data_IF_768254125818
#
_entry.id   IF_768254125818
#
_cell.length_a   1.000
_cell.length_b   1.000
_cell.length_c   1.000
_cell.angle_alpha   90.00
_cell.angle_beta   90.00
_cell.angle_gamma   90.00
#
_symmetry.space_group_name_H-M   'P 1'
#
loop_
_entity.id
_entity.type
_entity.pdbx_description
1 polymer ?
#
# COMPACT_ATOMS: atom_id res chain seq x y z
N UNK A 1 17.08 23.63 -14.47
CA UNK A 1 15.21 22.44 -14.36
C UNK A 1 15.90 21.79 -15.77
N UNK A 2 17.09 21.31 -15.68
CA UNK A 2 17.26 21.03 -17.39
C UNK A 2 17.33 19.58 -18.07
N UNK A 3 16.25 19.08 -17.36
CA UNK A 3 16.17 17.39 -17.47
C UNK A 3 15.49 17.00 -18.06
N UNK A 4 14.28 17.44 -19.07
CA UNK A 4 13.68 16.53 -20.55
C UNK A 4 14.10 17.00 -21.07
N UNK A 5 13.71 18.28 -21.87
CA UNK A 5 13.49 18.46 -22.98
C UNK A 5 14.51 19.84 -23.16
N UNK A 6 16.13 20.15 -23.19
CA UNK A 6 16.25 21.19 -22.92
C UNK A 6 16.65 22.16 -24.42
N UNK A 7 17.09 21.03 -25.64
CA UNK A 7 17.36 21.80 -26.70
C UNK A 7 16.49 20.67 -27.77
N UNK A 8 16.85 21.74 -28.87
CA UNK A 8 15.96 21.38 -29.99
C UNK A 8 16.66 20.12 -30.32
N UNK A 9 17.94 19.17 -29.72
CA UNK A 9 17.92 17.96 -30.10
C UNK A 9 17.55 16.79 -29.87
N UNK A 10 17.12 17.45 -28.36
CA UNK A 10 16.24 16.41 -27.70
C UNK A 10 15.01 16.03 -27.88
N UNK A 11 14.27 17.59 -28.63
CA UNK A 11 13.07 17.53 -29.21
C UNK A 11 13.15 16.39 -30.65
N UNK A 12 14.43 16.55 -31.48
CA UNK A 12 14.70 15.73 -32.51
C UNK A 12 14.63 14.20 -32.32
N UNK A 13 15.29 13.76 -31.14
CA UNK A 13 15.32 12.90 -30.74
C UNK A 13 13.91 12.36 -30.43
N UNK A 14 13.23 12.93 -29.67
CA UNK A 14 11.71 12.67 -29.24
C UNK A 14 11.16 12.54 -30.18
N UNK A 15 10.76 13.23 -31.45
CA UNK A 15 10.62 13.24 -33.01
C UNK A 15 10.76 12.13 -33.60
N UNK A 16 11.88 11.25 -33.65
CA UNK A 16 12.42 10.27 -34.02
C UNK A 16 12.17 8.94 -33.64
N UNK A 17 11.77 8.96 -32.00
CA UNK A 17 10.70 7.98 -31.93
C UNK A 17 9.58 7.67 -31.66
N UNK A 18 9.01 8.94 -32.39
CA UNK A 18 7.14 8.57 -32.65
C UNK A 18 6.95 9.18 -31.30
N UNK A 19 7.80 9.57 -30.55
CA UNK A 19 6.59 10.10 -29.01
C UNK A 19 5.76 11.57 -29.29
N UNK A 20 5.90 12.48 -30.03
CA UNK A 20 5.11 13.20 -30.70
C UNK A 20 5.38 13.89 -31.90
N UNK A 21 4.28 13.84 -32.98
CA UNK A 21 4.01 14.55 -33.96
C UNK A 21 4.54 15.71 -33.83
N UNK A 22 5.55 16.47 -34.59
CA UNK A 22 6.24 18.06 -34.48
C UNK A 22 4.40 18.97 -35.25
N UNK A 23 3.59 19.57 -35.05
CA UNK A 23 2.76 20.33 -35.59
C UNK A 23 3.22 21.62 -35.38
N UNK A 24 4.23 21.78 -34.68
CA UNK A 24 4.76 23.06 -34.22
C UNK A 24 6.24 23.27 -35.66
N UNK A 25 6.35 24.28 -36.06
CA UNK A 25 7.27 24.07 -37.13
C UNK A 25 8.43 23.86 -37.40
N UNK A 26 8.96 24.49 -35.71
CA UNK A 26 10.43 25.02 -35.85
C UNK A 26 10.57 24.05 -34.14
N UNK A 27 11.33 23.40 -33.75
CA UNK A 27 11.83 22.35 -32.69
C UNK A 27 12.48 23.20 -31.66
N UNK A 28 12.97 24.27 -31.72
CA UNK A 28 13.52 25.44 -30.92
C UNK A 28 12.03 25.92 -30.17
N UNK A 29 10.84 26.22 -30.79
CA UNK A 29 9.47 26.59 -30.35
C UNK A 29 9.06 25.88 -29.15
N UNK A 30 9.22 24.18 -29.70
CA UNK A 30 8.64 23.23 -28.69
C UNK A 30 9.42 22.99 -27.82
N UNK A 31 10.96 23.13 -27.78
CA UNK A 31 11.52 23.15 -26.74
C UNK A 31 11.17 24.72 -25.27
N UNK A 32 10.85 25.47 -26.18
CA UNK A 32 10.47 26.68 -24.84
C UNK A 32 9.06 26.50 -24.55
N UNK A 33 8.18 26.07 -25.11
CA UNK A 33 7.23 25.36 -24.36
C UNK A 33 7.45 24.49 -23.64
N UNK A 34 7.71 23.00 -24.00
CA UNK A 34 8.28 21.95 -22.43
C UNK A 34 8.92 22.61 -21.42
N UNK A 35 10.04 23.71 -21.83
CA UNK A 35 10.74 24.04 -20.79
C UNK A 35 9.72 25.12 -19.81
N UNK A 36 9.06 25.52 -20.65
CA UNK A 36 7.92 26.56 -19.50
C UNK A 36 6.66 25.81 -18.82
N UNK A 37 6.79 24.41 -19.75
CA UNK A 37 5.69 23.66 -18.60
C UNK A 37 6.71 22.93 -18.11
N UNK A 38 7.34 22.01 -18.18
CA UNK A 38 8.29 21.72 -16.66
C UNK A 38 8.55 23.17 -15.48
N UNK A 39 8.48 24.18 -15.62
CA UNK A 39 9.07 24.94 -15.09
C UNK A 39 7.83 24.89 -14.29
N UNK A 40 6.95 25.33 -14.76
CA UNK A 40 5.33 25.44 -14.25
C UNK A 40 5.12 24.08 -13.34
N UNK A 41 5.30 23.08 -13.59
CA UNK A 41 4.71 21.92 -12.92
C UNK A 41 5.67 21.46 -11.87
N UNK A 42 6.72 22.02 -12.07
CA UNK A 42 8.00 21.55 -10.63
C UNK A 42 7.97 22.48 -9.78
N UNK A 43 7.59 24.05 -10.23
CA UNK A 43 7.74 25.00 -8.89
C UNK A 43 6.57 25.16 -8.45
N UNK A 44 5.33 24.97 -9.28
CA UNK A 44 3.91 24.97 -8.86
C UNK A 44 3.55 23.88 -8.13
N UNK A 45 3.43 22.65 -8.62
CA UNK A 45 3.14 21.70 -8.17
C UNK A 45 3.85 21.21 -7.01
N UNK A 46 5.09 21.44 -7.33
CA UNK A 46 6.40 20.57 -6.63
C UNK A 46 6.14 21.73 -5.04
N UNK A 47 6.30 22.73 -5.12
CA UNK A 47 5.90 23.27 -3.77
C UNK A 47 4.92 23.83 -3.59
N UNK A 48 3.67 23.67 -4.06
CA UNK A 48 2.54 23.08 -3.16
C UNK A 48 2.59 21.80 -2.73
N UNK A 49 3.04 20.07 -3.13
CA UNK A 49 3.06 19.25 -2.63
C UNK A 49 4.03 19.27 -1.62
N UNK A 50 5.43 19.85 -1.83
CA UNK A 50 5.86 19.90 -0.61
C UNK A 50 5.82 20.43 0.51
N UNK A 51 5.02 21.71 0.26
CA UNK A 51 4.30 22.09 1.44
C UNK A 51 3.42 21.42 2.20
N UNK A 52 2.47 20.50 1.35
CA UNK A 52 1.86 19.66 1.95
C UNK A 52 2.64 18.18 2.68
N UNK A 53 3.89 17.98 1.87
CA UNK A 53 4.35 17.23 2.91
C UNK A 53 4.96 17.29 4.10
N UNK A 54 5.42 18.61 4.11
CA UNK A 54 5.54 19.61 5.27
C UNK A 54 4.96 19.86 6.59
N UNK A 55 3.33 19.29 6.36
CA UNK A 55 2.67 20.15 7.58
C UNK A 55 2.98 19.13 8.37
N UNK A 56 3.21 19.46 9.46
CA UNK A 56 3.53 18.95 11.19
C UNK A 56 2.09 17.89 11.39
N UNK A 57 1.38 18.02 11.02
CA UNK A 57 0.33 16.95 11.11
C UNK A 57 0.49 15.75 9.98
N UNK A 58 1.16 16.10 8.51
CA UNK A 58 1.11 14.58 7.84
C UNK A 58 2.48 13.49 8.19
N UNK A 59 3.72 14.65 9.01
CA UNK A 59 4.56 14.40 8.99
C UNK A 59 4.42 13.41 10.43
N UNK A 60 3.93 13.58 11.21
CA UNK A 60 2.77 12.87 12.82
C UNK A 60 2.36 11.84 12.13
N UNK A 61 1.65 12.00 11.38
CA UNK A 61 0.43 10.73 10.65
C UNK A 61 1.38 9.51 10.08
N UNK A 62 2.78 10.03 9.25
CA UNK A 62 3.89 9.00 8.88
C UNK A 62 4.30 8.23 9.88
N UNK A 63 4.83 9.12 11.07
CA UNK A 63 5.73 8.40 11.85
C UNK A 63 4.77 7.52 12.94
N UNK A 64 3.71 8.09 13.17
CA UNK A 64 2.37 7.30 13.74
C UNK A 64 2.02 6.26 12.99
N UNK A 65 2.33 6.18 11.79
CA UNK A 65 1.82 4.89 10.75
C UNK A 65 3.34 3.76 11.09
N UNK A 66 4.41 4.73 10.69
CA UNK A 66 5.49 3.65 11.20
C UNK A 66 5.49 2.71 12.51
N UNK A 67 5.47 3.82 13.64
CA UNK A 67 5.25 2.77 14.72
C UNK A 67 3.94 1.94 15.33
N UNK A 68 3.04 2.39 14.64
CA UNK A 68 1.96 1.13 14.76
C UNK A 68 2.04 -0.12 13.81
N UNK A 69 2.54 0.06 12.92
CA UNK A 69 3.10 -1.06 11.41
C UNK A 69 4.12 -1.53 11.72
N UNK A 70 4.97 -1.23 12.59
CA UNK A 70 6.40 -1.46 13.03
C UNK A 70 6.11 -3.14 13.51
N UNK A 71 7.13 -4.85 12.46
CA UNK A 71 6.49 -5.69 13.08
C UNK A 71 7.28 -6.06 14.93
N UNK A 72 6.30 -5.92 15.73
CA UNK A 72 7.10 -5.79 17.06
C UNK A 72 6.30 -5.97 17.98
N UNK A 73 4.98 -5.05 18.38
CA UNK A 73 4.43 -4.70 19.07
C UNK A 73 3.72 -5.90 19.80
N UNK A 74 3.74 -5.48 21.31
CA UNK A 74 2.71 -6.36 22.05
C UNK A 74 1.01 -7.11 21.30
N UNK A 75 0.31 -5.91 21.28
CA UNK A 75 -0.55 -6.27 20.24
C UNK A 75 -0.93 -7.29 19.68
N UNK A 76 0.02 -7.70 19.01
CA UNK A 76 0.30 -9.00 18.10
C UNK A 76 0.43 -10.29 19.22
N UNK A 77 1.56 -10.03 19.75
CA UNK A 77 1.17 -11.03 20.50
C UNK A 77 0.25 -11.62 21.58
N UNK A 78 -0.70 -10.88 22.26
CA UNK A 78 -1.88 -10.55 23.07
C UNK A 78 -2.64 -10.81 21.34
N UNK A 79 -2.81 -11.26 20.78
CA UNK A 79 -3.55 -11.07 19.46
C UNK A 79 -3.56 -12.30 19.14
N UNK A 80 -2.22 -13.17 19.40
CA UNK A 80 -1.67 -14.57 18.68
C UNK A 80 -1.89 -15.12 19.83
N UNK A 81 -1.56 -14.96 21.38
CA UNK A 81 -2.19 -15.53 22.58
C UNK A 81 -3.54 -16.03 22.54
N UNK A 82 -4.67 -14.90 22.71
CA UNK A 82 -6.36 -15.03 22.25
C UNK A 82 -6.46 -16.05 21.26
N UNK A 83 -5.74 -15.97 20.07
CA UNK A 83 -6.31 -16.96 19.05
C UNK A 83 -6.18 -18.38 19.32
N UNK A 84 -4.66 -18.71 20.10
CA UNK A 84 -4.29 -19.79 20.57
C UNK A 84 -5.12 -20.46 21.88
N UNK A 85 -5.42 -19.45 22.70
CA UNK A 85 -6.65 -20.22 23.81
C UNK A 85 -7.54 -20.04 23.28
N UNK A 86 -8.22 -19.61 22.20
CA UNK A 86 -9.52 -19.53 21.84
C UNK A 86 -9.31 -21.36 20.82
N UNK A 87 -8.30 -21.55 20.31
CA UNK A 87 -8.32 -22.89 19.50
C UNK A 87 -8.30 -23.94 21.09
N UNK A 88 -7.63 -23.35 21.88
CA UNK A 88 -7.24 -24.58 22.98
C UNK A 88 -8.56 -24.71 23.33
N UNK A 89 -9.81 -23.73 23.32
CA UNK A 89 -11.03 -23.71 24.13
C UNK A 89 -11.85 -24.67 23.24
N UNK A 90 -11.80 -24.32 22.13
CA UNK A 90 -12.41 -24.80 20.95
C UNK A 90 -12.07 -26.60 20.69
N UNK A 91 -10.86 -26.80 20.70
CA UNK A 91 -10.35 -28.59 20.90
C UNK A 91 -10.89 -29.06 22.15
N UNK A 92 -11.11 -28.30 23.18
CA UNK A 92 -11.35 -28.85 24.41
C UNK A 92 -13.05 -29.12 24.40
N UNK A 93 -13.67 -28.23 23.72
CA UNK A 93 -15.27 -28.51 23.59
C UNK A 93 -15.64 -29.41 22.71
N UNK A 94 -15.06 -29.95 21.48
CA UNK A 94 -14.71 -30.85 20.24
C UNK A 94 -14.82 -32.22 21.22
N UNK A 95 -13.45 -32.09 22.04
CA UNK A 95 -13.11 -33.37 22.74
C UNK A 95 -14.38 -33.72 23.76
N UNK A 96 -15.10 -32.56 24.56
CA UNK A 96 -16.41 -33.03 25.27
C UNK A 96 -17.32 -33.47 24.79
N UNK A 97 -17.56 -32.99 23.38
CA UNK A 97 -18.78 -33.44 22.41
C UNK A 97 -18.48 -34.86 21.88
N UNK A 98 -17.35 -35.33 21.70
CA UNK A 98 -16.95 -36.62 21.44
C UNK A 98 -17.18 -37.63 22.08
N UNK A 99 -16.87 -37.31 23.89
CA UNK A 99 -16.89 -38.29 24.39
C UNK A 99 -18.61 -38.59 25.18
N UNK A 100 -19.24 -37.26 25.47
CA UNK A 100 -20.77 -37.53 25.25
C UNK A 100 -21.35 -38.15 24.16
N UNK A 101 -21.08 -38.19 22.95
CA UNK A 101 -21.66 -38.88 21.62
C UNK A 101 -21.29 -40.35 22.01
N UNK A 102 -20.14 -40.20 22.32
CA UNK A 102 -19.56 -41.84 22.57
C UNK A 102 -20.59 -42.51 24.04
N UNK A 103 -20.38 -41.87 24.80
CA UNK A 103 -21.78 -42.43 26.19
C UNK A 103 -23.13 -42.56 25.76
N UNK A 104 -23.27 -41.26 24.82
CA UNK A 104 -25.22 -42.02 24.51
C UNK A 104 -24.92 -43.30 23.50
N UNK A 105 -24.31 -43.21 22.54
CA UNK A 105 -24.26 -44.41 21.52
C UNK A 105 -24.01 -45.88 21.99
N UNK A 106 -23.28 -45.90 23.30
CA UNK A 106 -22.89 -46.81 24.65
C UNK A 106 -24.58 -47.35 25.21
N UNK A 107 -24.54 -46.24 26.13
CA UNK A 107 -26.58 -46.09 26.46
C UNK A 107 -27.48 -46.51 25.44
N UNK A 108 -27.82 -46.51 23.86
CA UNK A 108 -28.18 -46.18 22.99
C UNK A 108 -28.35 -48.28 22.90
N UNK A 109 -26.71 -48.23 22.58
CA UNK A 109 -27.06 -50.30 22.76
C UNK A 109 -27.12 -50.83 24.02
N UNK A 110 -27.23 -49.94 24.73
CA UNK A 110 -27.08 -51.60 25.83
C UNK A 110 -29.52 -51.10 26.04
N UNK A 111 -29.83 -50.18 26.42
CA UNK A 111 -30.93 -50.14 25.97
C UNK A 111 -32.01 -51.07 25.10
N UNK A 112 -31.07 -51.76 23.97
CA UNK A 112 -31.60 -52.01 22.52
C UNK A 112 -31.56 -53.54 22.84
N UNK A 113 -31.03 -54.45 23.86
CA UNK A 113 -30.81 -55.69 24.18
C UNK A 113 -31.64 -56.12 25.08
#
# INVERSE_FOLDING_TARGET
MDKLINTGKDVELLRKSGIFDNWLRDDEEVTKIFNKLGYFVYYDIGARMNKHCKIKWNIWKTKLKIILTLPGRPYHFLLRLSCSCLLYYKLYFRFLRIITRGNKTIEAKVYHI
#
